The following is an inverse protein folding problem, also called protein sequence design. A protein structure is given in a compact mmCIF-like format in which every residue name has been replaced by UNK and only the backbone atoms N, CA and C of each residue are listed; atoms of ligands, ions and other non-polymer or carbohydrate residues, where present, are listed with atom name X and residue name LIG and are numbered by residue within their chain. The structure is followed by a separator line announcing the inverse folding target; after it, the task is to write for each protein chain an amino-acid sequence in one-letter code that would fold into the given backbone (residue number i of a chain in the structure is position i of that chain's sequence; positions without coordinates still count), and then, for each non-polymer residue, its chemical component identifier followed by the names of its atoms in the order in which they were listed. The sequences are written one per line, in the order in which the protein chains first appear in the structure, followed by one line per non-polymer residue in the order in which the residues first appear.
data_IF_418413560519
#
_entry.id   IF_418413560519
#
_cell.length_a   1.000
_cell.length_b   1.000
_cell.length_c   1.000
_cell.angle_alpha   90.00
_cell.angle_beta   90.00
_cell.angle_gamma   90.00
#
_symmetry.space_group_name_H-M   'P 1'
#
loop_
_entity.id
_entity.type
_entity.pdbx_description
1 polymer ?
#
# COMPACT_ATOMS: atom_id res chain seq x y z
N UNK A 1 -12.75 7.82 9.47
CA UNK A 1 -11.21 7.08 9.30
C UNK A 1 -11.25 7.20 7.38
N UNK A 2 -10.31 6.71 6.89
CA UNK A 2 -9.93 6.80 5.65
C UNK A 2 -8.74 5.64 5.36
N UNK A 3 -9.33 4.56 5.98
CA UNK A 3 -7.92 3.43 6.31
C UNK A 3 -7.34 3.34 4.82
N UNK A 4 -8.24 2.83 3.65
CA UNK A 4 -7.88 2.59 2.21
C UNK A 4 -6.87 3.62 1.83
N UNK A 5 -7.27 4.95 1.75
CA UNK A 5 -6.87 5.92 0.89
C UNK A 5 -5.40 6.19 1.59
N UNK A 6 -5.37 5.79 2.89
CA UNK A 6 -4.13 5.79 3.21
C UNK A 6 -3.12 4.92 2.83
N UNK A 7 -3.55 3.60 3.30
CA UNK A 7 -2.87 2.41 2.30
C UNK A 7 -2.57 3.11 0.92
N UNK A 8 -3.72 3.04 0.56
CA UNK A 8 -2.78 3.48 -1.19
C UNK A 8 -2.29 4.16 -1.38
N UNK A 9 -2.13 5.50 -0.73
CA UNK A 9 -1.46 6.81 -1.22
C UNK A 9 -0.09 6.74 -0.71
N UNK A 10 0.08 5.58 0.45
CA UNK A 10 1.54 5.09 1.04
C UNK A 10 2.07 4.51 0.07
N UNK A 11 1.29 3.02 -0.36
CA UNK A 11 2.15 2.29 -1.32
C UNK A 11 2.38 2.93 -2.31
N UNK A 12 1.40 3.56 -2.90
CA UNK A 12 1.81 4.63 -4.64
C UNK A 12 3.06 5.23 -4.21
N UNK A 13 3.57 6.12 -3.47
CA UNK A 13 4.65 6.46 -2.74
C UNK A 13 5.99 5.60 -2.90
N UNK A 14 5.70 4.36 -2.09
CA UNK A 14 6.79 3.52 -2.05
C UNK A 14 6.97 2.93 -3.70
N UNK A 15 5.99 2.46 -4.55
CA UNK A 15 6.36 2.41 -5.82
C UNK A 15 6.89 3.51 -6.46
N UNK A 16 6.67 4.30 -6.22
CA UNK A 16 7.49 5.64 -6.52
C UNK A 16 9.12 5.80 -6.34
N UNK A 17 9.34 5.52 -5.39
CA UNK A 17 10.39 5.31 -5.10
C UNK A 17 11.26 4.21 -5.43
N UNK A 18 10.93 3.34 -6.47
CA UNK A 18 11.44 2.32 -7.51
C UNK A 18 11.06 0.60 -6.36
N UNK A 19 10.63 0.69 -5.55
CA UNK A 19 9.75 -0.47 -4.58
C UNK A 19 9.59 -1.52 -5.37
N UNK A 20 10.14 -2.87 -5.00
CA UNK A 20 9.20 -4.09 -6.22
C UNK A 20 7.77 -4.25 -5.85
N UNK A 21 7.11 -4.25 -6.94
CA UNK A 21 5.70 -4.59 -7.07
C UNK A 21 5.69 -5.95 -6.21
N UNK A 22 4.46 -6.44 -6.09
CA UNK A 22 4.02 -7.85 -5.45
C UNK A 22 3.48 -8.44 -6.08
N UNK A 23 2.22 -7.81 -7.16
CA UNK A 23 1.59 -8.30 -7.99
C UNK A 23 2.50 -8.01 -9.69
N UNK A 24 2.10 -9.04 -10.56
CA UNK A 24 2.22 -8.44 -12.14
C UNK A 24 2.46 -7.19 -12.45
N UNK A 25 2.64 -6.27 -13.22
CA UNK A 25 2.48 -4.99 -13.60
C UNK A 25 2.83 -5.48 -14.87
N UNK A 26 1.67 -4.35 -15.64
CA UNK A 26 1.96 -4.17 -17.45
C UNK A 26 2.53 -2.77 -17.68
N UNK A 27 2.75 -2.40 -18.56
CA UNK A 27 3.42 -0.81 -19.10
C UNK A 27 2.62 0.33 -19.10
N UNK A 28 1.12 -0.11 -18.73
CA UNK A 28 0.20 0.83 -18.61
C UNK A 28 -0.27 0.83 -17.81
N UNK A 29 -0.02 0.33 -16.64
CA UNK A 29 -0.21 0.10 -15.20
C UNK A 29 0.26 1.50 -14.53
N UNK A 30 -0.90 2.21 -13.83
CA UNK A 30 -0.45 3.49 -13.04
C UNK A 30 0.47 3.05 -12.00
N UNK A 31 0.42 3.67 -11.18
CA UNK A 31 1.15 3.17 -9.44
C UNK A 31 0.06 2.90 -8.52
N UNK A 32 -1.13 4.12 -8.69
CA UNK A 32 -2.18 3.32 -8.33
C UNK A 32 -3.57 2.02 -8.71
N UNK A 33 -3.04 2.10 -10.10
CA UNK A 33 -3.94 0.33 -10.38
C UNK A 33 -2.79 -0.36 -9.52
N UNK A 34 -1.79 -0.13 -9.65
CA UNK A 34 -0.50 -1.73 -8.81
C UNK A 34 -0.94 -1.32 -7.70
N UNK A 35 -1.09 -0.39 -6.67
CA UNK A 35 -1.60 -0.43 -5.08
C UNK A 35 -3.19 -1.31 -4.96
N UNK A 36 -3.98 -0.68 -5.50
CA UNK A 36 -4.79 -1.21 -5.80
C UNK A 36 -5.02 -3.00 -6.17
N UNK A 37 -4.47 -2.84 -7.44
CA UNK A 37 -4.43 -4.62 -7.62
C UNK A 37 -3.69 -5.38 -6.45
N UNK A 38 -2.75 -4.89 -5.68
CA UNK A 38 -1.83 -5.55 -4.27
C UNK A 38 -3.15 -5.97 -3.58
N UNK A 39 -4.05 -4.55 -2.85
CA UNK A 39 -4.64 -4.57 -2.27
C UNK A 39 -5.63 -6.01 -2.49
N UNK A 40 -6.33 -5.66 -3.62
CA UNK A 40 -6.96 -6.91 -3.95
C UNK A 40 -6.81 -8.47 -4.18
N UNK A 41 -5.65 -8.10 -4.65
CA UNK A 41 -5.06 -9.69 -4.11
C UNK A 41 -4.28 -10.13 -3.21
N UNK A 42 -4.37 -9.44 -2.01
CA UNK A 42 -4.21 -9.51 -0.40
C UNK A 42 -2.85 -9.97 -0.43
N UNK A 43 -1.80 -8.99 -1.21
CA UNK A 43 -0.79 -9.11 -1.06
C UNK A 43 0.18 -7.82 -0.06
N UNK A 44 -0.74 -7.12 -0.20
CA UNK A 44 -0.40 -5.89 0.86
C UNK A 44 -1.03 -5.90 2.42
N UNK A 45 -0.15 -5.82 2.93
CA UNK A 45 -0.48 -6.02 4.66
C UNK A 45 -0.45 -4.16 5.19
N UNK A 46 -1.15 -4.24 6.32
CA UNK A 46 -1.09 -2.55 7.31
C UNK A 46 -1.42 -2.97 8.29
N UNK A 47 -0.76 -2.31 9.40
CA UNK A 47 -0.58 -2.72 11.01
C UNK A 47 -1.53 -0.98 11.17
N UNK A 48 -2.32 -0.95 11.90
CA UNK A 48 -2.94 -0.07 12.67
C UNK A 48 -2.43 0.12 13.91
N UNK A 49 -1.74 1.42 13.95
CA UNK A 49 -0.71 2.52 15.20
C UNK A 49 -2.34 2.36 16.27
N UNK A 50 -3.36 2.24 16.36
CA UNK A 50 -4.55 2.12 17.66
C UNK A 50 -3.78 1.03 18.41
N UNK A 51 -2.49 1.32 19.60
CA UNK A 51 -2.53 0.36 20.64
C UNK A 51 -0.84 0.97 21.34
N UNK A 52 -0.23 2.23 20.77
CA UNK A 52 1.28 2.43 21.24
C UNK A 52 0.80 3.53 22.37
N UNK A 53 0.01 3.59 23.71
CA UNK A 53 -0.21 3.73 24.35
C UNK A 53 0.93 3.56 25.48
N UNK A 54 2.04 2.48 25.23
CA UNK A 54 2.40 2.10 26.60
C UNK A 54 3.81 2.46 26.25
N UNK A 55 4.24 3.67 26.35
CA UNK A 55 5.60 4.28 26.86
C UNK A 55 5.62 4.23 27.66
N UNK A 56 5.99 3.29 28.32
CA UNK A 56 6.76 3.95 30.42
C UNK A 56 8.56 4.95 29.93
#
# INVERSE_FOLDING_TARGET
QQLLINVVSKRVRQLGLGHRPLVETTPRMSLTDIALKEIIAGKLTYESLEGSTDGA
#
